data_IF_896251311829
#
_entry.id   IF_896251311829
#
_cell.length_a   1.000
_cell.length_b   1.000
_cell.length_c   1.000
_cell.angle_alpha   90.00
_cell.angle_beta   90.00
_cell.angle_gamma   90.00
#
_symmetry.space_group_name_H-M   'P 1'
#
loop_
_entity.id
_entity.type
_entity.pdbx_description
1 polymer ?
#
# COMPACT_ATOMS: atom_id res chain seq x y z
N UNK A 1 2.84 9.60 6.50
CA UNK A 1 2.92 8.86 7.83
C UNK A 1 1.29 9.22 8.06
N UNK A 2 0.79 7.52 8.80
CA UNK A 2 -0.34 7.06 8.76
C UNK A 2 -1.09 7.66 10.19
N UNK A 3 -2.62 8.09 10.35
CA UNK A 3 -2.83 8.96 11.12
C UNK A 3 -2.73 7.39 12.86
N UNK A 4 -2.66 7.43 13.97
CA UNK A 4 -2.63 6.50 15.10
C UNK A 4 -4.42 5.87 14.75
N UNK A 5 -5.71 6.50 14.37
CA UNK A 5 -6.73 6.03 14.25
C UNK A 5 -6.85 5.04 13.30
N UNK A 6 -6.62 5.25 12.03
CA UNK A 6 -5.99 4.18 11.04
C UNK A 6 -5.35 2.80 11.15
N UNK A 7 -3.95 2.84 11.77
CA UNK A 7 -2.98 2.02 11.67
C UNK A 7 -3.81 0.68 11.53
N UNK A 8 -5.10 0.57 12.71
CA UNK A 8 -5.27 -1.21 12.98
C UNK A 8 -6.31 -1.21 11.31
N UNK A 9 -7.00 -1.04 11.02
CA UNK A 9 -7.87 -0.94 9.98
C UNK A 9 -6.85 -0.99 8.49
N UNK A 10 -5.74 -0.21 8.50
CA UNK A 10 -4.73 -0.61 7.60
C UNK A 10 -4.14 -1.71 7.73
N UNK A 11 -3.88 -2.25 8.91
CA UNK A 11 -2.91 -3.41 9.34
C UNK A 11 -4.06 -4.71 8.82
N UNK A 12 -5.46 -4.82 8.72
CA UNK A 12 -6.20 -5.69 8.94
C UNK A 12 -6.59 -5.80 7.08
N UNK A 13 -6.83 -4.08 6.21
CA UNK A 13 -6.83 -4.21 5.14
C UNK A 13 -5.66 -5.10 3.88
N UNK A 14 -3.89 -4.48 4.69
CA UNK A 14 -3.01 -5.37 4.03
C UNK A 14 -3.18 -6.70 5.01
N UNK A 15 -3.56 -7.69 5.86
CA UNK A 15 -3.50 -8.96 6.26
C UNK A 15 -4.39 -9.63 5.06
N UNK A 16 -5.65 -8.71 5.00
CA UNK A 16 -6.64 -9.57 3.81
C UNK A 16 -5.85 -9.28 2.24
N UNK A 17 -5.43 -8.85 1.68
CA UNK A 17 -4.43 -8.72 0.40
C UNK A 17 -3.20 -9.80 0.58
N UNK A 18 -2.90 -9.95 1.86
CA UNK A 18 -2.00 -11.10 1.22
C UNK A 18 -2.36 -12.42 1.88
N UNK A 19 -3.60 -12.76 2.36
CA UNK A 19 -4.26 -13.70 2.67
C UNK A 19 -4.69 -13.78 1.02
N UNK A 20 -5.47 -13.03 0.34
CA UNK A 20 -5.91 -13.43 -0.82
C UNK A 20 -4.91 -13.32 -2.18
N UNK A 21 -3.63 -13.45 -1.94
CA UNK A 21 -2.11 -13.51 -2.51
C UNK A 21 -1.46 -12.44 -3.51
N UNK A 22 -2.77 -11.18 -3.28
CA UNK A 22 -2.34 -9.60 -3.78
C UNK A 22 -1.05 -9.16 -3.33
N UNK A 23 -0.59 -9.57 -2.09
CA UNK A 23 0.94 -8.90 -1.63
C UNK A 23 1.45 -9.94 -1.14
N UNK A 24 2.87 -9.87 -1.16
CA UNK A 24 3.98 -10.85 -0.42
C UNK A 24 4.31 -10.01 0.82
N UNK A 25 4.86 -10.89 1.91
CA UNK A 25 5.75 -9.96 3.00
C UNK A 25 6.82 -10.24 2.45
N UNK A 26 7.76 -9.19 2.53
CA UNK A 26 9.35 -9.34 1.74
C UNK A 26 9.86 -8.79 3.68
N UNK A 27 10.84 -9.64 4.35
CA UNK A 27 12.08 -9.50 5.45
C UNK A 27 13.21 -9.80 5.08
N UNK A 28 13.73 -9.34 3.91
CA UNK A 28 14.99 -8.52 3.29
C UNK A 28 14.60 -7.02 2.82
N UNK A 29 15.82 -6.00 3.16
CA UNK A 29 15.75 -5.04 2.09
C UNK A 29 15.53 -5.13 1.09
N UNK A 30 14.93 -4.00 0.49
CA UNK A 30 14.95 -4.06 -0.92
C UNK A 30 15.28 -2.86 -1.25
N UNK A 31 15.78 -2.25 -3.07
CA UNK A 31 16.18 -1.09 -3.65
C UNK A 31 15.61 -0.02 -3.45
N UNK A 32 14.23 -0.71 -3.79
CA UNK A 32 12.92 0.07 -3.95
C UNK A 32 11.66 -0.15 -2.90
N UNK A 33 11.52 1.01 -2.38
CA UNK A 33 9.92 1.17 -1.72
C UNK A 33 9.39 2.30 -2.05
N UNK A 34 8.03 2.16 -1.71
CA UNK A 34 6.77 3.33 -2.00
C UNK A 34 6.40 3.98 -1.20
N UNK A 35 5.44 4.87 -0.75
CA UNK A 35 4.93 5.05 0.95
C UNK A 35 3.26 5.00 0.45
N UNK A 36 3.06 4.46 1.15
CA UNK A 36 1.72 3.93 1.57
C UNK A 36 0.71 5.14 1.70
N UNK A 37 0.03 5.25 1.26
CA UNK A 37 -1.41 5.95 1.05
C UNK A 37 -2.25 5.68 1.07
N UNK A 38 -3.60 5.88 2.10
CA UNK A 38 -5.00 5.64 2.18
C UNK A 38 -6.10 6.77 1.90
N UNK A 39 -6.60 5.99 1.58
CA UNK A 39 -7.71 7.30 0.92
C UNK A 39 -8.80 6.05 1.35
N UNK A 40 -10.43 6.90 1.57
CA UNK A 40 -11.76 6.10 2.78
C UNK A 40 -12.66 6.34 1.09
N UNK A 41 -13.09 4.96 1.09
CA UNK A 41 -13.97 4.67 -0.20
C UNK A 41 -15.35 5.21 0.44
N UNK A 42 -16.28 5.21 -0.68
CA UNK A 42 -17.56 5.17 -0.09
C UNK A 42 -18.10 4.56 0.63
N UNK A 43 -17.71 3.25 0.51
CA UNK A 43 -18.80 2.02 1.28
C UNK A 43 -17.76 2.20 2.95
N UNK A 44 -16.99 2.91 3.62
CA UNK A 44 -16.65 3.24 4.63
C UNK A 44 -15.70 2.59 4.80
N UNK A 45 -14.77 1.39 4.22
CA UNK A 45 -13.72 0.72 3.73
C UNK A 45 -12.75 1.73 3.32
N UNK A 46 -11.23 1.24 3.77
CA UNK A 46 -9.84 1.72 3.11
C UNK A 46 -9.50 1.42 1.69
N UNK A 47 -8.87 2.38 1.25
CA UNK A 47 -8.12 1.92 -0.43
C UNK A 47 -6.74 1.96 -0.02
N UNK A 48 -5.98 1.14 -0.05
CA UNK A 48 -4.23 1.26 0.03
C UNK A 48 -4.16 1.81 -1.16
N UNK A 49 -3.25 2.70 -1.47
CA UNK A 49 -2.57 3.27 -2.56
C UNK A 49 -1.55 3.42 -2.62
N UNK A 50 -0.41 3.32 -3.30
CA UNK A 50 1.28 3.47 -3.49
C UNK A 50 1.55 4.61 -3.96
N UNK A 51 2.26 5.31 -3.49
CA UNK A 51 2.80 7.03 -4.02
C UNK A 51 3.20 6.30 -5.27
N UNK A 52 3.23 6.20 -6.68
CA UNK A 52 3.30 6.25 -8.06
C UNK A 52 4.22 6.91 -8.94
N UNK A 53 4.29 8.08 -8.28
CA UNK A 53 5.30 9.80 -8.78
C UNK A 53 6.47 9.43 -9.33
N UNK A 54 7.22 8.57 -8.08
CA UNK A 54 8.75 8.32 -9.14
C UNK A 54 8.75 7.02 -9.44
N UNK A 55 8.39 5.96 -9.19
CA UNK A 55 7.76 5.09 -9.91
C UNK A 55 7.71 5.42 -11.59
N UNK A 56 6.97 5.84 -11.61
CA UNK A 56 6.39 6.76 -12.86
C UNK A 56 7.59 7.33 -13.98
N UNK A 57 8.12 8.11 -13.12
CA UNK A 57 9.05 8.69 -13.69
C UNK A 57 10.35 7.54 -14.24
N UNK A 58 10.58 6.54 -13.54
CA UNK A 58 11.64 5.58 -13.44
C UNK A 58 11.09 4.52 -14.79
N UNK A 59 9.72 4.55 -15.32
CA UNK A 59 8.89 3.62 -15.76
C UNK A 59 9.22 3.53 -17.40
N UNK A 60 9.79 3.55 -18.58
CA UNK A 60 9.95 3.46 -19.53
C UNK A 60 8.83 2.76 -20.15
N UNK A 61 8.38 3.12 -20.85
CA UNK A 61 7.07 2.19 -21.85
C UNK A 61 7.53 1.46 -23.51
N UNK A 62 7.59 0.83 -23.92
CA UNK A 62 7.43 0.13 -25.47
C UNK A 62 6.80 1.46 -26.10
#
# INVERSE_FOLDING_TARGET
RIPLALRDQVKEEVQKLQKKGVLEPITEPTSWVNQLVVTPKPNGKLRLCIDSRELNKALVRE
#
